data_IF_435054570344
#
_entry.id   IF_435054570344
#
_cell.length_a   1.000
_cell.length_b   1.000
_cell.length_c   1.000
_cell.angle_alpha   90.00
_cell.angle_beta   90.00
_cell.angle_gamma   90.00
#
_symmetry.space_group_name_H-M   'P 1'
#
loop_
_entity.id
_entity.type
_entity.pdbx_description
1 polymer ?
#
# COMPACT_ATOMS: atom_id res chain seq x y z
N UNK A 1 18.38 -5.41 -6.95
CA UNK A 1 17.96 -7.33 -7.24
C UNK A 1 17.30 -7.41 -6.05
N UNK A 2 15.56 -7.52 -6.66
CA UNK A 2 14.80 -7.78 -4.79
C UNK A 2 14.36 -9.12 -5.18
N UNK A 3 14.68 -10.15 -5.63
CA UNK A 3 14.43 -11.24 -5.98
C UNK A 3 15.53 -12.02 -5.19
N UNK A 4 14.43 -13.23 -3.86
CA UNK A 4 14.69 -13.94 -3.10
C UNK A 4 14.56 -13.49 -1.91
N UNK A 5 13.16 -12.99 -1.10
CA UNK A 5 13.54 -12.95 0.13
C UNK A 5 12.66 -14.17 0.73
N UNK A 6 12.27 -15.33 -0.21
CA UNK A 6 11.61 -17.09 0.17
C UNK A 6 10.37 -16.16 0.70
N UNK A 7 9.62 -15.61 0.71
CA UNK A 7 8.30 -15.60 0.86
C UNK A 7 7.73 -15.81 0.11
N UNK A 8 6.46 -16.61 -0.30
CA UNK A 8 5.15 -17.06 -0.60
C UNK A 8 4.35 -15.50 -1.44
N UNK A 9 5.06 -14.41 -0.94
CA UNK A 9 4.11 -13.03 -1.27
C UNK A 9 5.01 -12.44 -2.12
N UNK A 10 4.39 -11.53 -3.20
CA UNK A 10 5.79 -10.86 -3.73
C UNK A 10 6.20 -9.48 -2.95
N UNK A 11 7.05 -9.25 -2.83
CA UNK A 11 7.78 -8.14 -2.47
C UNK A 11 7.09 -6.97 -2.66
N UNK A 12 6.25 -6.11 -2.10
CA UNK A 12 5.53 -5.22 -2.14
C UNK A 12 6.08 -4.02 -3.55
N UNK A 13 7.50 -3.59 -3.15
CA UNK A 13 7.84 -2.56 -4.02
C UNK A 13 7.93 -3.63 -5.40
N UNK A 14 8.48 -4.61 -5.06
CA UNK A 14 8.43 -5.70 -6.74
C UNK A 14 7.08 -5.74 -7.32
N UNK A 15 6.20 -5.74 -6.44
CA UNK A 15 4.82 -5.75 -7.08
C UNK A 15 4.12 -4.30 -7.93
N UNK A 16 4.32 -3.22 -7.02
CA UNK A 16 4.54 -2.14 -7.25
C UNK A 16 5.48 -1.70 -9.01
N UNK A 17 6.76 -2.45 -9.02
CA UNK A 17 7.39 -2.22 -10.04
C UNK A 17 6.81 -3.01 -11.35
N UNK A 18 6.37 -4.04 -11.14
CA UNK A 18 5.88 -5.23 -11.92
C UNK A 18 4.57 -4.20 -12.41
N UNK A 19 3.73 -3.63 -11.76
CA UNK A 19 2.05 -2.41 -11.89
C UNK A 19 2.69 -1.60 -12.69
N UNK A 20 3.91 -1.06 -12.85
CA UNK A 20 4.54 -0.34 -13.40
C UNK A 20 5.14 -0.24 -14.74
N UNK A 21 5.33 -1.42 -15.00
CA UNK A 21 5.97 -2.10 -16.55
C UNK A 21 4.62 -2.17 -17.57
N UNK A 22 3.39 -2.39 -17.64
CA UNK A 22 2.46 -2.17 -18.20
C UNK A 22 2.06 -1.07 -18.14
N UNK A 23 2.14 0.06 -17.69
CA UNK A 23 1.46 1.35 -17.26
C UNK A 23 2.30 1.79 -18.28
N UNK A 24 3.09 1.52 -19.44
CA UNK A 24 3.95 2.82 -20.46
C UNK A 24 2.71 3.19 -21.12
N UNK A 25 1.67 2.72 -21.40
CA UNK A 25 0.45 3.16 -22.26
C UNK A 25 -0.88 3.72 -21.90
N UNK A 26 -0.73 3.96 -20.91
CA UNK A 26 -1.41 4.27 -19.79
C UNK A 26 -1.52 6.08 -19.15
N UNK A 27 -2.15 6.90 -19.70
CA UNK A 27 -2.09 8.16 -18.78
C UNK A 27 -1.47 8.28 -17.69
N UNK A 28 -0.71 9.61 -18.07
CA UNK A 28 -0.33 9.92 -16.60
C UNK A 28 -1.63 10.44 -15.22
N UNK A 29 -2.21 10.74 -15.70
CA UNK A 29 -3.47 10.82 -15.07
C UNK A 29 -4.25 9.82 -14.20
N UNK A 30 -3.91 8.77 -14.53
CA UNK A 30 -4.68 7.12 -14.10
C UNK A 30 -4.02 7.15 -12.88
N UNK A 31 -4.06 6.95 -11.54
CA UNK A 31 -2.89 5.80 -10.48
C UNK A 31 -2.38 5.07 -10.53
N UNK A 32 -1.23 4.69 -9.87
CA UNK A 32 -0.80 3.00 -9.90
C UNK A 32 -1.75 2.32 -9.69
N UNK A 33 -2.24 2.52 -9.02
CA UNK A 33 -3.34 0.77 -8.51
C UNK A 33 -4.80 1.74 -8.36
N UNK A 34 -5.73 1.57 -9.57
CA UNK A 34 -7.14 1.80 -9.08
C UNK A 34 -7.74 0.39 -9.14
N UNK A 35 -8.85 0.61 -7.77
CA UNK A 35 -9.47 -0.52 -7.37
C UNK A 35 -11.19 -0.01 -7.48
N UNK A 36 -11.52 -1.06 -7.60
CA UNK A 36 -13.43 -0.91 -7.62
C UNK A 36 -13.79 -0.65 -6.26
N UNK A 37 -14.27 0.60 -5.99
CA UNK A 37 -14.98 0.76 -4.40
C UNK A 37 -16.42 0.14 -4.26
N UNK A 38 -16.44 0.09 -3.22
CA UNK A 38 -18.03 -0.20 -2.93
C UNK A 38 -19.33 0.54 -3.44
N UNK A 39 -18.86 1.20 -4.03
CA UNK A 39 -19.94 2.37 -5.02
C UNK A 39 -20.36 2.01 -6.42
N UNK A 40 -19.05 0.83 -6.71
CA UNK A 40 -19.23 0.61 -8.09
C UNK A 40 -17.60 1.38 -8.45
N UNK A 41 -17.57 2.67 -8.46
CA UNK A 41 -16.63 3.29 -8.65
C UNK A 41 -14.94 2.96 -8.97
N UNK A 42 -14.26 3.25 -9.49
CA UNK A 42 -13.01 3.09 -9.68
C UNK A 42 -12.23 4.05 -9.10
N UNK A 43 -11.76 3.68 -8.06
CA UNK A 43 -10.98 4.77 -6.67
C UNK A 43 -9.48 4.12 -6.59
N UNK A 44 -8.86 5.17 -5.55
CA UNK A 44 -7.56 5.14 -5.39
C UNK A 44 -7.16 4.63 -3.68
N UNK A 45 -6.39 4.20 -3.06
CA UNK A 45 -5.90 4.13 -2.09
C UNK A 45 -4.71 5.41 -1.73
N UNK A 46 -5.43 6.17 -1.12
CA UNK A 46 -3.82 7.36 -1.24
C UNK A 46 -3.08 7.19 0.05
N UNK A 47 -2.33 7.44 0.49
CA UNK A 47 -1.08 7.53 1.91
C UNK A 47 -1.67 8.44 2.86
N UNK A 48 -2.84 9.11 2.40
CA UNK A 48 -3.75 10.10 3.70
C UNK A 48 -4.60 9.14 3.84
N UNK A 49 -5.25 8.55 3.29
CA UNK A 49 -6.70 7.63 3.93
C UNK A 49 -6.03 6.56 4.51
N UNK A 50 -4.52 5.20 3.76
CA UNK A 50 -4.25 4.39 4.87
C UNK A 50 -3.81 5.50 6.15
N UNK A 51 -2.91 6.19 6.22
CA UNK A 51 -2.58 6.65 7.84
C UNK A 51 -4.16 7.33 8.59
N UNK A 52 -4.58 7.90 7.87
CA UNK A 52 -6.08 7.77 8.65
C UNK A 52 -6.74 6.83 8.91
N UNK A 53 -6.69 5.64 8.63
CA UNK A 53 -7.19 4.51 9.15
C UNK A 53 -6.27 3.69 10.29
N UNK A 54 -5.25 3.94 9.63
CA UNK A 54 -3.92 3.37 10.78
C UNK A 54 -4.31 3.91 12.05
N UNK A 55 -4.23 5.01 12.00
CA UNK A 55 -4.31 5.86 13.52
C UNK A 55 -5.37 6.01 13.77
N UNK A 56 -6.69 6.16 13.32
CA UNK A 56 -8.41 5.62 14.00
C UNK A 56 -8.43 4.20 14.52
N UNK A 57 -7.60 3.38 14.25
CA UNK A 57 -7.58 1.58 14.68
C UNK A 57 -6.63 1.58 15.49
N UNK A 58 -5.46 2.46 15.78
CA UNK A 58 -4.27 1.96 16.76
C UNK A 58 -4.53 2.15 17.99
N UNK A 59 -5.12 2.89 18.65
CA UNK A 59 -6.27 2.73 19.85
C UNK A 59 -6.58 1.46 20.17
N UNK A 60 -7.28 0.59 19.13
CA UNK A 60 -8.13 -0.75 19.39
C UNK A 60 -6.94 -1.78 19.66
N UNK A 61 -5.64 -1.81 19.58
CA UNK A 61 -4.32 -2.25 19.97
C UNK A 61 -3.63 -1.99 20.71
N UNK A 62 -3.91 -0.86 21.50
CA UNK A 62 -3.26 -0.16 22.66
C UNK A 62 -2.23 0.45 21.91
N UNK A 63 -2.10 0.69 20.67
CA UNK A 63 -1.04 1.79 20.18
C UNK A 63 -1.52 3.45 20.15
N UNK A 64 -0.68 3.81 20.14
CA UNK A 64 -0.34 5.29 19.64
C UNK A 64 -0.64 5.88 18.73
N UNK A 65 -2.26 6.71 18.40
CA UNK A 65 -2.14 7.09 16.58
C UNK A 65 -1.04 8.17 16.11
N UNK A 66 -0.19 8.95 17.36
CA UNK A 66 0.72 9.55 16.29
C UNK A 66 1.98 8.31 16.16
N UNK A 67 2.33 7.43 16.51
CA UNK A 67 3.07 6.94 15.52
C UNK A 67 2.72 6.00 14.03
N UNK A 68 1.67 5.93 13.78
CA UNK A 68 0.89 5.33 13.01
C UNK A 68 0.36 6.26 11.72
N UNK A 69 1.31 5.50 10.02
CA UNK A 69 1.28 6.18 8.87
C UNK A 69 1.13 4.92 8.07
N UNK A 70 0.94 5.40 6.76
CA UNK A 70 1.57 4.61 5.46
C UNK A 70 3.20 3.94 5.80
N UNK A 71 3.90 5.14 6.12
CA UNK A 71 5.55 4.13 5.87
C UNK A 71 5.34 3.51 7.59
N UNK A 72 4.61 3.56 8.67
CA UNK A 72 4.85 2.18 10.18
C UNK A 72 4.28 1.27 8.89
N UNK A 73 3.28 1.63 8.76
CA UNK A 73 2.62 0.04 7.38
C UNK A 73 3.51 -0.79 6.38
N UNK A 74 4.00 -0.05 5.82
CA UNK A 74 5.55 -0.48 4.74
C UNK A 74 6.61 -0.82 5.99
N UNK A 75 7.24 -0.15 6.66
CA UNK A 75 8.19 -0.86 8.02
C UNK A 75 7.99 -1.57 8.31
N UNK A 76 6.51 -1.87 8.77
CA UNK A 76 6.27 -3.28 9.82
C UNK A 76 5.81 -4.21 9.18
N UNK A 77 5.45 -3.83 7.56
CA UNK A 77 5.11 -5.28 6.48
C UNK A 77 6.58 -5.69 6.26
N UNK A 78 7.74 -5.02 6.40
CA UNK A 78 8.88 -4.95 5.48
C UNK A 78 9.50 -5.97 7.24
N UNK A 79 9.34 -5.60 8.09
CA UNK A 79 9.72 -6.36 9.62
C UNK A 79 9.46 -7.83 9.63
N UNK A 80 8.28 -7.79 9.62
CA UNK A 80 7.42 -9.01 9.07
C UNK A 80 7.00 -10.03 8.19
N UNK A 81 7.64 -10.02 6.84
CA UNK A 81 8.19 -10.47 5.70
C UNK A 81 9.01 -11.02 6.21
#
# INVERSE_FOLDING_TARGET
MLNRSGHPFLCPVFGALCLLKPRRALPHEIPAAVFINEKGHPDCVTSARVSDILQRVAPSVGGNPAEFSAHSLRAGGATHM
#
